data_IF_890329262202
#
_entry.id   IF_890329262202
#
_cell.length_a   1.000
_cell.length_b   1.000
_cell.length_c   1.000
_cell.angle_alpha   90.00
_cell.angle_beta   90.00
_cell.angle_gamma   90.00
#
_symmetry.space_group_name_H-M   'P 1'
#
loop_
_entity.id
_entity.type
_entity.pdbx_description
1 polymer ?
#
# COMPACT_ATOMS: atom_id res chain seq x y z
N UNK A 1 28.22 12.10 -4.49
CA UNK A 1 26.79 11.87 -4.86
C UNK A 1 26.75 11.30 -6.05
N UNK A 2 25.42 10.24 -5.98
CA UNK A 2 25.16 9.42 -7.47
C UNK A 2 24.82 10.08 -8.15
N UNK A 3 24.86 9.30 -9.42
CA UNK A 3 24.27 10.06 -10.69
C UNK A 3 22.59 10.46 -10.44
N UNK A 4 22.48 9.34 -10.06
CA UNK A 4 20.71 9.74 -9.53
C UNK A 4 20.24 10.75 -8.99
N UNK A 5 21.16 11.24 -7.77
CA UNK A 5 20.85 12.21 -6.66
C UNK A 5 20.80 13.31 -7.58
N UNK A 6 22.07 14.14 -8.36
CA UNK A 6 22.42 14.95 -9.42
C UNK A 6 21.04 14.65 -10.32
N UNK A 7 20.71 14.18 -10.73
CA UNK A 7 19.44 14.02 -11.03
C UNK A 7 18.41 14.54 -10.72
N UNK A 8 18.06 13.50 -9.46
CA UNK A 8 16.73 14.17 -8.61
C UNK A 8 16.67 15.74 -8.41
N UNK A 9 17.84 16.01 -7.98
CA UNK A 9 18.20 17.79 -7.72
C UNK A 9 17.77 18.22 -8.70
N UNK A 10 18.38 18.09 -10.42
CA UNK A 10 18.29 18.86 -11.33
C UNK A 10 16.33 19.13 -11.21
N UNK A 11 15.74 17.93 -10.79
CA UNK A 11 14.17 18.05 -11.29
C UNK A 11 13.55 18.39 -9.94
N UNK A 12 13.76 19.19 -9.15
CA UNK A 12 13.41 19.79 -8.23
C UNK A 12 12.51 20.76 -8.31
N UNK A 13 11.03 20.99 -7.65
CA UNK A 13 10.27 21.68 -7.72
C UNK A 13 9.44 21.99 -5.78
N UNK A 14 9.95 23.29 -5.71
CA UNK A 14 10.09 24.15 -4.40
C UNK A 14 8.55 23.82 -3.65
N UNK A 15 7.71 24.36 -4.81
CA UNK A 15 5.99 24.19 -4.41
C UNK A 15 5.58 22.92 -4.49
N UNK A 16 5.61 22.07 -5.16
CA UNK A 16 5.60 20.83 -5.21
C UNK A 16 6.57 19.82 -3.80
N UNK A 17 7.61 20.20 -3.64
CA UNK A 17 8.10 20.13 -2.27
C UNK A 17 7.34 20.43 -1.07
N UNK A 18 6.64 21.73 -1.28
CA UNK A 18 5.85 22.08 0.07
C UNK A 18 4.43 21.53 0.30
N UNK A 19 4.14 21.19 -1.06
CA UNK A 19 3.05 20.39 -0.66
C UNK A 19 2.85 19.12 -0.74
N UNK A 20 4.13 18.61 -1.08
CA UNK A 20 4.34 17.05 -0.52
C UNK A 20 4.38 16.86 1.22
N UNK A 21 4.92 17.54 1.55
CA UNK A 21 5.42 17.98 3.24
C UNK A 21 3.88 17.93 3.77
N UNK A 22 3.23 18.90 3.55
CA UNK A 22 2.14 19.04 4.21
C UNK A 22 1.15 17.86 3.77
N UNK A 23 1.52 16.74 2.99
CA UNK A 23 0.74 15.24 2.84
C UNK A 23 1.54 14.63 3.65
N UNK A 24 2.83 14.55 4.18
CA UNK A 24 3.72 13.73 4.97
C UNK A 24 4.06 14.06 6.29
N UNK A 25 3.32 14.32 7.14
CA UNK A 25 3.73 14.59 8.39
C UNK A 25 4.98 13.39 8.61
N UNK A 26 5.87 14.18 9.48
CA UNK A 26 7.33 13.36 9.78
C UNK A 26 8.44 12.99 8.67
N UNK A 27 7.75 13.22 7.42
CA UNK A 27 8.69 12.78 6.64
C UNK A 27 9.64 13.70 6.37
N UNK A 28 11.07 13.46 6.00
CA UNK A 28 12.29 14.05 5.79
C UNK A 28 13.10 14.21 4.80
N UNK A 29 13.46 14.98 4.20
CA UNK A 29 14.52 14.80 3.12
C UNK A 29 13.57 14.42 1.88
N UNK A 30 12.33 15.09 1.89
CA UNK A 30 11.49 15.34 0.55
C UNK A 30 12.53 16.71 -0.49
N UNK A 31 13.25 16.20 -1.83
CA UNK A 31 13.36 16.93 -2.80
C UNK A 31 12.45 17.52 -3.40
N UNK A 32 10.88 17.21 -3.73
CA UNK A 32 9.99 17.46 -4.56
C UNK A 32 10.38 17.36 -5.97
N UNK A 33 10.55 15.76 -6.30
CA UNK A 33 10.35 14.81 -7.56
C UNK A 33 8.91 14.89 -7.98
N UNK A 34 8.43 15.37 -8.92
CA UNK A 34 6.97 14.28 -9.29
C UNK A 34 7.20 13.10 -9.54
N UNK A 35 6.00 12.52 -9.49
CA UNK A 35 5.76 11.14 -9.37
C UNK A 35 5.96 10.75 -10.88
N UNK A 36 5.50 11.28 -11.80
CA UNK A 36 5.76 10.88 -13.41
C UNK A 36 7.52 10.78 -13.64
N UNK A 37 7.83 11.87 -13.66
CA UNK A 37 9.83 11.48 -13.37
C UNK A 37 10.43 10.45 -12.94
N UNK A 38 9.30 10.51 -11.49
CA UNK A 38 10.04 9.25 -11.02
C UNK A 38 10.34 7.87 -11.08
N UNK A 39 8.99 7.65 -11.85
CA UNK A 39 8.68 6.51 -12.55
C UNK A 39 9.50 6.29 -13.76
N UNK A 40 9.53 7.38 -14.64
CA UNK A 40 10.55 7.40 -15.86
C UNK A 40 12.27 7.04 -15.28
N UNK A 41 12.05 7.82 -14.42
CA UNK A 41 14.01 7.35 -13.74
C UNK A 41 13.74 5.60 -13.26
N UNK A 42 13.09 5.36 -12.52
CA UNK A 42 12.91 3.83 -12.03
C UNK A 42 13.15 2.50 -13.08
N UNK A 43 12.00 3.33 -14.09
CA UNK A 43 11.87 2.28 -15.16
C UNK A 43 12.83 2.06 -15.89
N UNK A 44 13.91 3.50 -16.33
CA UNK A 44 14.66 3.25 -17.37
C UNK A 44 16.21 2.65 -15.94
N UNK A 45 16.22 3.15 -15.40
CA UNK A 45 17.01 2.19 -14.47
C UNK A 45 17.02 0.83 -14.03
N UNK A 46 15.71 0.25 -14.27
CA UNK A 46 15.62 -1.27 -13.80
C UNK A 46 15.28 -2.04 -15.46
N UNK A 47 15.37 -1.51 -16.15
CA UNK A 47 15.49 -2.05 -17.62
C UNK A 47 17.09 -2.23 -17.87
N UNK A 48 18.15 -1.44 -17.42
CA UNK A 48 19.56 -1.60 -17.79
C UNK A 48 20.11 -2.82 -16.41
N UNK A 49 19.35 -2.49 -15.40
CA UNK A 49 20.50 -3.51 -14.21
C UNK A 49 19.64 -3.43 -13.16
N UNK A 50 18.39 -3.84 -12.86
CA UNK A 50 17.81 -3.34 -11.58
C UNK A 50 18.32 -3.47 -10.34
N UNK A 51 19.37 -4.47 -10.25
CA UNK A 51 19.97 -5.15 -8.83
C UNK A 51 21.41 -3.90 -8.82
N UNK A 52 22.20 -3.28 -9.56
CA UNK A 52 22.70 -2.38 -9.56
C UNK A 52 21.71 -1.01 -9.24
N UNK A 53 20.79 -0.69 -9.97
CA UNK A 53 20.14 0.49 -9.58
C UNK A 53 19.41 0.40 -8.15
N UNK A 54 18.85 -0.88 -7.39
CA UNK A 54 18.30 -0.63 -5.79
C UNK A 54 19.57 -0.46 -5.18
N UNK A 55 20.94 -1.03 -5.15
CA UNK A 55 21.99 -1.16 -4.20
C UNK A 55 22.61 0.36 -4.51
N UNK A 56 22.88 0.80 -5.51
CA UNK A 56 23.07 2.50 -5.56
C UNK A 56 22.06 3.45 -5.21
N UNK A 57 21.17 3.28 -4.80
CA UNK A 57 20.19 4.15 -4.32
C UNK A 57 20.46 4.15 -3.11
N UNK A 58 20.16 5.07 -1.57
CA UNK A 58 20.63 5.61 -0.46
C UNK A 58 18.98 5.36 0.25
N UNK A 59 18.58 5.50 1.17
CA UNK A 59 17.51 6.53 2.00
C UNK A 59 18.02 7.82 2.54
N UNK A 60 18.52 8.54 1.72
CA UNK A 60 18.88 9.59 2.25
C UNK A 60 17.61 10.86 1.97
N UNK A 61 16.70 10.43 0.80
CA UNK A 61 15.72 11.40 0.51
C UNK A 61 14.81 10.65 0.50
N UNK A 62 13.11 11.51 0.49
CA UNK A 62 12.27 10.77 0.03
C UNK A 62 11.80 10.08 -1.15
N UNK A 63 12.86 10.74 -2.05
CA UNK A 63 12.81 10.31 -3.73
C UNK A 63 13.80 8.96 -3.93
N UNK A 64 14.65 9.09 -3.27
CA UNK A 64 15.48 8.01 -3.61
C UNK A 64 15.01 6.66 -2.88
N UNK A 65 14.04 6.42 -1.71
CA UNK A 65 13.59 5.41 -0.91
C UNK A 65 12.41 5.29 -1.75
N UNK A 66 11.47 6.13 -2.60
CA UNK A 66 10.81 6.23 -3.41
C UNK A 66 11.21 5.17 -4.86
N UNK A 67 12.04 4.84 -5.15
CA UNK A 67 12.94 4.97 -6.41
C UNK A 67 13.05 3.25 -6.14
N UNK A 68 13.83 2.55 -4.82
CA UNK A 68 13.86 1.83 -4.34
C UNK A 68 12.74 0.66 -4.40
N UNK A 69 11.69 1.09 -4.36
CA UNK A 69 10.66 0.73 -4.37
C UNK A 69 9.99 0.34 -5.95
N UNK A 70 9.95 1.34 -6.42
CA UNK A 70 9.71 1.53 -7.85
C UNK A 70 10.56 0.81 -9.08
N UNK A 71 11.87 0.41 -8.40
CA UNK A 71 13.16 -0.38 -8.91
C UNK A 71 12.91 -1.79 -8.96
N UNK A 72 12.45 -2.00 -7.69
CA UNK A 72 11.50 -3.67 -7.78
C UNK A 72 10.44 -3.67 -8.70
N UNK A 73 9.44 -3.18 -8.59
CA UNK A 73 8.27 -3.05 -9.41
C UNK A 73 8.22 -3.19 -11.00
N UNK A 74 9.51 -2.70 -11.70
CA UNK A 74 9.80 -2.65 -12.94
C UNK A 74 10.91 -4.19 -13.45
N UNK A 75 11.31 -3.96 -12.30
CA UNK A 75 12.21 -5.68 -12.76
C UNK A 75 11.59 -6.58 -13.61
N UNK A 76 12.11 -6.93 -14.40
CA UNK A 76 11.18 -7.83 -15.38
C UNK A 76 12.17 -9.06 -15.08
N UNK A 77 11.55 -9.48 -13.73
CA UNK A 77 12.10 -11.26 -13.55
C UNK A 77 10.92 -11.73 -12.25
N UNK A 78 10.90 -13.17 -12.17
CA UNK A 78 10.26 -13.95 -11.14
C UNK A 78 10.33 -12.59 -9.79
N UNK A 79 8.65 -12.77 -8.61
CA UNK A 79 8.69 -12.27 -7.89
C UNK A 79 10.23 -12.80 -6.79
N UNK A 80 10.57 -14.02 -7.20
CA UNK A 80 11.12 -14.93 -6.08
C UNK A 80 12.33 -14.01 -5.91
N UNK A 81 12.47 -13.72 -6.84
CA UNK A 81 14.26 -12.69 -7.84
C UNK A 81 14.29 -11.79 -6.94
N UNK A 82 13.35 -11.03 -7.16
CA UNK A 82 12.66 -9.64 -6.05
C UNK A 82 12.49 -9.79 -4.88
N UNK A 83 12.18 -10.97 -4.24
CA UNK A 83 12.19 -11.03 -3.07
C UNK A 83 13.20 -10.72 -2.28
N UNK A 84 14.04 -11.50 -1.95
CA UNK A 84 15.40 -10.79 -0.75
C UNK A 84 15.40 -9.68 -0.78
N UNK A 85 15.17 -8.44 -2.05
CA UNK A 85 15.54 -6.88 -2.08
C UNK A 85 14.38 -6.26 -1.63
N UNK A 86 13.05 -7.00 -1.86
CA UNK A 86 12.08 -6.62 -1.26
C UNK A 86 11.95 -5.97 0.12
N UNK A 87 12.36 -7.51 1.05
CA UNK A 87 12.88 -8.17 2.57
C UNK A 87 13.53 -6.90 3.30
N UNK A 88 14.75 -6.32 1.99
CA UNK A 88 15.74 -5.43 2.36
C UNK A 88 15.26 -4.30 2.79
N UNK A 89 14.40 -3.71 1.85
CA UNK A 89 13.65 -2.99 1.36
C UNK A 89 12.69 -1.98 2.22
N UNK A 90 11.75 -3.26 2.98
CA UNK A 90 10.53 -2.93 3.85
C UNK A 90 11.07 -2.17 4.95
N UNK A 91 12.48 -2.22 5.76
CA UNK A 91 12.59 -0.85 6.40
C UNK A 91 12.28 -0.11 6.03
N UNK A 92 13.11 0.42 5.00
CA UNK A 92 13.27 2.23 4.03
C UNK A 92 11.42 2.39 3.84
N UNK A 93 10.50 1.73 3.99
CA UNK A 93 9.10 2.63 3.73
C UNK A 93 8.47 3.12 5.93
N UNK A 94 8.65 4.16 5.64
CA UNK A 94 8.48 5.13 6.64
C UNK A 94 6.95 5.70 6.40
N UNK A 95 6.49 5.79 5.19
CA UNK A 95 5.01 6.46 4.98
C UNK A 95 4.02 6.16 4.25
N UNK A 96 3.27 6.42 3.94
CA UNK A 96 1.65 5.93 2.86
C UNK A 96 2.26 6.03 1.67
N UNK A 97 2.84 7.44 1.34
CA UNK A 97 3.29 7.22 -0.18
C UNK A 97 4.84 6.52 -0.70
N UNK A 98 5.38 6.11 0.08
CA UNK A 98 6.29 4.89 -0.01
C UNK A 98 5.74 3.18 -0.20
N UNK A 99 5.01 3.12 0.61
CA UNK A 99 3.97 2.11 0.89
C UNK A 99 3.19 1.81 -0.08
N UNK A 100 2.11 2.92 -0.56
CA UNK A 100 1.34 2.78 -1.75
C UNK A 100 1.96 2.58 -3.11
N UNK A 101 3.05 3.18 -3.36
CA UNK A 101 3.84 4.04 -4.98
C UNK A 101 4.89 1.96 -5.00
N UNK A 102 5.27 1.58 -4.06
CA UNK A 102 5.84 0.25 -3.81
C UNK A 102 4.49 -0.89 -4.48
N UNK A 103 3.86 -0.92 -3.61
CA UNK A 103 2.59 -2.12 -3.38
C UNK A 103 2.10 -2.09 -5.10
N UNK A 104 1.67 -0.60 -5.52
CA UNK A 104 0.81 -1.00 -6.65
C UNK A 104 2.07 -0.95 -7.93
N UNK A 105 3.24 -1.00 -7.59
CA UNK A 105 4.10 -1.21 -8.74
C UNK A 105 4.76 -2.86 -8.89
N UNK A 106 4.41 -3.16 -7.88
CA UNK A 106 4.86 -5.02 -8.19
C UNK A 106 4.07 -5.61 -8.67
N UNK A 107 3.85 -5.49 -9.64
CA UNK A 107 3.26 -6.80 -10.09
C UNK A 107 3.74 -8.10 -10.49
N UNK A 108 5.06 -8.28 -10.33
CA UNK A 108 5.15 -9.79 -10.74
C UNK A 108 4.90 -10.44 -9.53
N UNK A 109 4.29 -9.84 -8.11
CA UNK A 109 3.85 -10.71 -7.02
C UNK A 109 2.59 -11.69 -7.67
N UNK A 110 1.64 -11.04 -8.38
CA UNK A 110 0.89 -12.03 -9.13
C UNK A 110 0.92 -12.80 -10.43
N UNK A 111 2.06 -13.27 -10.53
CA UNK A 111 2.76 -14.16 -11.52
C UNK A 111 2.97 -15.16 -11.04
N UNK A 112 3.16 -14.91 -9.23
CA UNK A 112 3.37 -16.33 -8.56
C UNK A 112 2.77 -15.64 -7.66
N UNK A 113 1.51 -16.88 -7.47
CA UNK A 113 0.27 -15.68 -6.87
C UNK A 113 -0.10 -16.51 -5.31
N UNK A 114 0.35 -17.88 -5.02
CA UNK A 114 0.60 -18.70 -4.06
C UNK A 114 1.79 -18.34 -2.97
N UNK A 115 3.20 -17.66 -3.62
CA UNK A 115 4.46 -17.47 -3.02
C UNK A 115 3.90 -16.18 -2.22
N UNK A 116 3.42 -15.21 -3.28
CA UNK A 116 3.09 -13.92 -3.33
C UNK A 116 2.06 -14.29 -2.47
N UNK A 117 1.08 -14.67 -2.03
CA UNK A 117 -0.42 -14.51 -0.94
C UNK A 117 0.55 -14.53 0.31
N UNK A 118 1.77 -15.92 0.28
CA UNK A 118 2.13 -16.66 1.74
C UNK A 118 3.00 -14.96 2.48
N UNK A 119 3.84 -14.60 1.26
CA UNK A 119 4.46 -13.16 1.73
C UNK A 119 3.71 -11.76 2.57
N UNK A 120 2.36 -12.11 1.47
CA UNK A 120 1.40 -10.98 1.40
C UNK A 120 0.93 -11.08 2.86
N UNK A 121 0.44 -12.03 2.89
CA UNK A 121 -0.39 -12.39 4.49
C UNK A 121 0.52 -12.63 5.76
N UNK A 122 2.15 -12.85 5.66
CA UNK A 122 2.96 -12.63 6.86
C UNK A 122 3.34 -11.33 6.77
N UNK A 123 3.27 -10.48 5.76
CA UNK A 123 3.15 -8.84 6.24
C UNK A 123 2.59 -8.42 7.07
N UNK A 124 0.75 -8.96 6.61
CA UNK A 124 -0.38 -8.02 7.21
C UNK A 124 -0.46 -8.15 8.28
N UNK A 125 0.14 -9.66 9.14
CA UNK A 125 0.29 -10.16 10.23
C UNK A 125 1.43 -9.33 10.99
N UNK A 126 2.47 -9.20 10.59
CA UNK A 126 3.48 -8.10 11.50
C UNK A 126 3.00 -7.32 12.15
N UNK A 127 3.64 -7.08 13.44
CA UNK A 127 3.60 -5.81 14.35
C UNK A 127 3.85 -4.42 14.03
N UNK A 128 4.59 -4.65 12.94
CA UNK A 128 5.23 -2.97 12.12
C UNK A 128 3.88 -2.26 11.93
N UNK A 129 3.40 -0.91 11.64
CA UNK A 129 2.77 0.02 11.09
C UNK A 129 2.98 -0.38 9.29
N UNK A 130 3.73 -0.08 9.05
CA UNK A 130 4.44 -0.10 7.59
C UNK A 130 3.99 -1.67 6.92
N UNK A 131 4.50 -2.71 7.64
CA UNK A 131 4.53 -3.99 7.05
C UNK A 131 2.94 -4.57 7.32
N UNK A 132 2.53 -4.17 8.05
CA UNK A 132 1.10 -4.74 7.90
C UNK A 132 0.05 -3.44 6.57
N UNK A 133 0.93 -2.28 6.79
CA UNK A 133 0.19 -1.72 6.27
C UNK A 133 0.55 -2.02 4.33
N UNK A 134 1.70 -2.65 4.35
CA UNK A 134 2.11 -3.26 2.86
C UNK A 134 1.19 -4.81 2.51
N UNK A 135 1.13 -5.35 3.63
CA UNK A 135 0.60 -6.73 3.59
C UNK A 135 -0.55 -6.66 2.57
N UNK A 136 -1.81 -5.62 3.67
CA UNK A 136 -3.10 -5.14 3.34
C UNK A 136 -3.05 -4.13 1.60
N UNK A 137 -2.25 -3.49 1.42
CA UNK A 137 -1.91 -2.70 0.41
C UNK A 137 -1.65 -3.57 -1.14
N UNK A 138 -0.85 -4.22 -0.68
CA UNK A 138 -0.48 -5.53 -1.91
C UNK A 138 -1.86 -6.36 -2.12
N UNK A 139 -2.18 -6.95 -0.79
CA UNK A 139 -3.83 -7.66 -1.24
C UNK A 139 -4.35 -6.90 -2.15
N UNK A 140 -4.76 -5.73 -1.60
CA UNK A 140 -5.62 -4.39 -2.35
C UNK A 140 -5.48 -4.62 -3.81
N UNK A 141 -4.05 -4.16 -4.12
CA UNK A 141 -3.92 -4.03 -5.10
C UNK A 141 -3.71 -4.99 -6.52
N UNK A 142 -3.37 -6.25 -5.64
CA UNK A 142 -3.16 -7.35 -6.85
C UNK A 142 -4.05 -8.55 -6.69
N UNK A 143 -4.58 -9.08 -5.13
CA UNK A 143 -5.39 -9.51 -5.35
C UNK A 143 -7.37 -9.62 -4.48
N UNK A 144 -7.96 -8.48 -4.90
CA UNK A 144 -9.13 -8.65 -4.84
C UNK A 144 -9.98 -8.86 -6.24
N UNK A 145 -10.23 -10.40 -5.91
CA UNK A 145 -10.82 -11.41 -7.20
C UNK A 145 -11.59 -12.49 -6.23
N UNK A 146 -12.38 -12.75 -7.14
CA UNK A 146 -13.36 -13.62 -6.91
C UNK A 146 -12.39 -15.08 -6.24
N UNK A 147 -11.28 -15.78 -6.76
CA UNK A 147 -10.46 -16.61 -6.31
C UNK A 147 -9.83 -16.54 -4.76
N UNK A 148 -9.85 -14.80 -4.49
CA UNK A 148 -9.27 -14.69 -3.63
C UNK A 148 -9.82 -13.34 -2.58
N UNK A 149 -10.75 -13.48 -2.60
CA UNK A 149 -11.61 -12.55 -1.90
C UNK A 149 -11.39 -12.98 -0.45
N UNK A 150 -11.60 -14.36 -0.13
CA UNK A 150 -11.45 -14.67 1.42
C UNK A 150 -10.21 -14.39 2.00
N UNK A 151 -9.00 -14.88 1.06
CA UNK A 151 -7.91 -14.55 1.36
C UNK A 151 -7.67 -13.23 1.80
N UNK A 152 -8.31 -11.92 1.00
CA UNK A 152 -8.26 -10.69 1.18
C UNK A 152 -8.83 -10.09 2.22
N UNK A 153 -9.65 -11.16 2.94
CA UNK A 153 -10.47 -11.00 4.17
C UNK A 153 -9.82 -11.02 5.63
N UNK A 154 -9.44 -12.27 5.49
CA UNK A 154 -8.54 -12.76 6.17
C UNK A 154 -7.16 -12.22 6.55
N UNK A 155 -6.66 -11.31 5.27
CA UNK A 155 -5.37 -10.76 5.51
C UNK A 155 -6.08 -9.38 6.46
N UNK A 156 -6.70 -8.63 5.64
CA UNK A 156 -7.38 -7.54 6.46
C UNK A 156 -7.74 -8.04 7.77
N UNK A 157 -8.21 -9.07 8.46
CA UNK A 157 -8.50 -9.86 10.02
C UNK A 157 -7.12 -9.85 10.68
N UNK A 158 -6.29 -10.45 9.87
CA UNK A 158 -4.83 -10.27 10.06
C UNK A 158 -3.97 -9.44 11.13
N UNK A 159 -4.55 -8.52 10.69
CA UNK A 159 -3.74 -7.10 11.19
C UNK A 159 -4.03 -6.44 12.90
N UNK A 160 -2.90 -7.17 13.74
CA UNK A 160 -3.26 -6.68 15.05
C UNK A 160 -2.32 -5.41 15.26
N UNK A 161 -1.77 -4.78 14.30
CA UNK A 161 -1.11 -3.79 14.79
C UNK A 161 -2.26 -2.51 14.64
N UNK A 162 -2.58 -1.40 15.70
CA UNK A 162 -3.57 -0.83 15.83
C UNK A 162 -3.12 0.68 15.66
N UNK A 163 -1.98 1.18 15.04
CA UNK A 163 -1.26 2.42 14.54
C UNK A 163 -2.13 2.71 12.98
N UNK A 164 -2.25 3.87 12.88
CA UNK A 164 -2.64 4.83 11.96
C UNK A 164 -2.85 4.16 10.86
N UNK A 165 -2.07 4.04 10.28
CA UNK A 165 -1.60 3.90 8.61
C UNK A 165 -1.87 2.43 8.62
N UNK A 166 -2.12 1.50 9.71
CA UNK A 166 -2.49 0.16 9.59
C UNK A 166 -3.82 0.02 9.20
N UNK A 167 -4.48 0.29 10.35
CA UNK A 167 -5.85 0.16 10.25
C UNK A 167 -6.88 1.27 8.89
N UNK A 168 -6.29 1.70 8.45
CA UNK A 168 -6.41 2.80 7.39
C UNK A 168 -6.60 1.76 6.10
N UNK A 169 -5.16 1.35 6.65
CA UNK A 169 -5.13 0.47 4.87
C UNK A 169 -5.90 -1.03 5.33
N UNK A 170 -6.72 -1.30 6.25
CA UNK A 170 -7.87 -2.41 6.57
C UNK A 170 -8.94 -1.80 5.99
N UNK A 171 -9.45 -0.41 6.79
CA UNK A 171 -10.44 0.30 6.01
C UNK A 171 -10.43 0.67 4.80
N UNK A 172 -9.48 0.68 4.06
CA UNK A 172 -9.29 1.39 2.84
C UNK A 172 -9.63 -0.01 1.85
N UNK A 173 -8.79 -1.34 1.89
CA UNK A 173 -8.98 -2.19 1.30
C UNK A 173 -10.63 -2.93 1.34
N UNK A 174 -11.17 -3.09 2.47
CA UNK A 174 -12.66 -2.99 2.91
C UNK A 174 -13.36 -1.90 1.66
N UNK A 175 -13.02 -0.75 1.64
CA UNK A 175 -13.98 -0.24 1.03
C UNK A 175 -13.84 -0.66 -0.90
N UNK A 176 -12.15 -0.93 -1.36
CA UNK A 176 -12.34 -1.48 -2.61
C UNK A 176 -13.64 -2.46 -2.78
N UNK A 177 -13.00 -4.03 -1.64
CA UNK A 177 -13.68 -4.98 -1.71
C UNK A 177 -15.27 -4.98 -1.66
N UNK A 178 -15.73 -3.54 -1.17
CA UNK A 178 -17.34 -3.30 -1.51
C UNK A 178 -17.57 -2.51 -2.34
N UNK A 179 -16.63 -2.10 -3.35
CA UNK A 179 -17.12 -1.48 -4.82
C UNK A 179 -16.90 -2.42 -5.96
N UNK A 180 -16.38 -3.76 -5.37
CA UNK A 180 -16.14 -4.59 -6.68
C UNK A 180 -17.36 -6.02 -6.06
N UNK A 181 -17.18 -6.35 -4.75
CA UNK A 181 -18.17 -7.62 -4.28
C UNK A 181 -18.87 -7.13 -3.33
N UNK A 182 -20.20 -6.23 -3.62
CA UNK A 182 -20.51 -5.51 -2.18
C UNK A 182 -21.23 -6.70 -1.53
N UNK A 183 -22.32 -7.51 -1.90
CA UNK A 183 -22.85 -8.16 -0.85
C UNK A 183 -21.79 -9.16 -0.18
N UNK A 184 -20.66 -9.84 -0.55
CA UNK A 184 -19.28 -10.64 0.14
C UNK A 184 -19.21 -9.48 1.20
N UNK A 185 -18.61 -8.42 0.85
CA UNK A 185 -18.10 -7.27 1.80
C UNK A 185 -18.66 -7.23 2.98
N UNK A 186 -20.23 -6.56 2.77
CA UNK A 186 -21.47 -6.29 3.33
C UNK A 186 -21.60 -7.93 4.38
N UNK A 187 -21.64 -8.90 3.99
CA UNK A 187 -21.78 -10.18 5.09
C UNK A 187 -20.07 -10.01 5.98
N UNK A 188 -18.72 -9.80 4.99
CA UNK A 188 -17.29 -9.74 6.19
C UNK A 188 -17.92 -8.75 7.15
N UNK A 189 -18.31 -7.44 6.83
CA UNK A 189 -18.61 -6.12 7.92
C UNK A 189 -19.71 -6.72 8.97
N UNK A 190 -20.55 -7.77 8.53
CA UNK A 190 -21.64 -7.84 9.72
C UNK A 190 -20.76 -9.07 11.25
N UNK A 191 -19.78 -9.88 10.70
CA UNK A 191 -19.43 -10.94 11.46
C UNK A 191 -17.75 -10.85 11.40
N UNK A 192 -17.07 -10.12 10.81
CA UNK A 192 -15.69 -10.03 10.83
C UNK A 192 -15.01 -9.29 12.41
N UNK A 193 -13.82 -9.88 12.78
CA UNK A 193 -13.95 -9.54 14.67
C UNK A 193 -12.61 -8.23 14.21
N UNK A 194 -12.90 -7.51 13.31
CA UNK A 194 -12.16 -6.03 12.95
C UNK A 194 -12.37 -5.10 14.63
N UNK A 195 -11.21 -4.27 15.25
CA UNK A 195 -11.27 -3.56 15.60
C UNK A 195 -11.88 -2.27 15.76
N UNK A 196 -12.28 -1.54 16.38
CA UNK A 196 -13.21 -0.62 16.45
C UNK A 196 -12.88 0.41 15.35
N UNK A 197 -11.37 0.79 15.28
CA UNK A 197 -10.53 1.57 14.68
C UNK A 197 -10.89 1.32 13.18
N UNK A 198 -10.66 0.06 12.53
CA UNK A 198 -10.61 0.03 11.58
C UNK A 198 -12.18 -0.86 11.01
N UNK A 199 -13.08 -0.96 11.82
CA UNK A 199 -14.22 -1.16 11.59
C UNK A 199 -15.00 0.51 10.90
N UNK A 200 -14.62 1.37 11.80
CA UNK A 200 -14.89 3.04 12.18
C UNK A 200 -14.72 3.36 10.51
N UNK A 201 -13.30 3.38 10.38
CA UNK A 201 -12.39 3.56 8.99
C UNK A 201 -13.12 2.98 7.69
N UNK A 202 -13.46 1.68 7.71
CA UNK A 202 -13.84 0.88 6.76
C UNK A 202 -15.06 1.77 6.34
N UNK A 203 -16.18 1.62 7.38
CA UNK A 203 -17.43 2.40 6.70
C UNK A 203 -17.36 4.14 6.65
N UNK A 204 -16.16 4.49 6.95
CA UNK A 204 -15.77 5.96 6.55
C UNK A 204 -15.32 6.25 4.79
N UNK A 205 -14.53 4.89 4.60
CA UNK A 205 -13.66 4.58 3.12
C UNK A 205 -14.86 4.51 2.38
N UNK A 206 -15.56 3.28 3.01
CA UNK A 206 -17.33 3.00 1.85
C UNK A 206 -17.58 4.27 1.44
N UNK A 207 -17.92 5.19 2.82
CA UNK A 207 -18.61 6.99 2.96
C UNK A 207 -18.17 7.68 1.36
N UNK A 208 -17.04 7.46 1.97
CA UNK A 208 -16.00 8.62 0.94
C UNK A 208 -16.23 8.13 -0.59
N UNK A 209 -16.38 7.18 -1.04
CA UNK A 209 -16.04 6.36 -2.15
C UNK A 209 -17.27 6.95 -2.83
N UNK A 210 -16.90 7.31 -3.83
CA UNK A 210 -17.90 7.53 -5.48
C UNK A 210 -17.77 6.26 -6.36
N UNK A 211 -17.62 5.20 -5.96
CA UNK A 211 -17.41 3.83 -6.43
C UNK A 211 -18.50 3.21 -6.09
N UNK A 212 -19.22 3.37 -4.91
CA UNK A 212 -20.23 2.70 -4.40
C UNK A 212 -21.92 3.40 -4.23
N UNK A 213 -22.93 2.59 -4.49
CA UNK A 213 -24.29 3.41 -4.61
C UNK A 213 -24.83 4.08 -3.50
N UNK A 214 -24.86 4.99 -3.15
CA UNK A 214 -25.60 5.62 -1.78
C UNK A 214 -26.88 4.55 -1.05
N UNK A 215 -27.55 3.79 -1.61
CA UNK A 215 -28.26 2.23 -1.20
C UNK A 215 -27.39 1.64 -0.17
N UNK A 216 -25.90 1.68 -0.68
CA UNK A 216 -24.95 0.08 0.13
C UNK A 216 -24.25 1.01 1.38
N UNK A 217 -24.11 2.21 0.60
CA UNK A 217 -23.67 3.37 1.74
C UNK A 217 -24.87 3.52 3.14
N UNK A 218 -26.03 3.45 2.36
CA UNK A 218 -27.08 3.57 3.46
C UNK A 218 -26.98 2.02 4.97
N UNK A 219 -26.80 0.77 3.96
CA UNK A 219 -26.50 -0.39 4.80
C UNK A 219 -25.87 -0.43 5.63
N UNK A 220 -24.22 0.31 5.40
CA UNK A 220 -23.32 -0.25 5.94
C UNK A 220 -23.47 0.85 7.40
N UNK A 221 -23.86 2.47 7.42
CA UNK A 221 -24.33 3.11 8.39
C UNK A 221 -24.82 2.28 9.38
N UNK A 222 -26.58 1.57 8.93
CA UNK A 222 -27.44 0.52 9.58
C UNK A 222 -26.44 -0.07 10.32
N UNK A 223 -24.86 -0.44 9.97
CA UNK A 223 -24.40 -1.57 10.17
C UNK A 223 -23.94 -1.18 12.28
N UNK A 224 -23.11 0.38 11.90
CA UNK A 224 -22.57 1.17 13.49
C UNK A 224 -23.46 1.03 14.22
N UNK A 225 -24.57 1.74 13.92
CA UNK A 225 -25.89 1.71 14.97
C UNK A 225 -26.01 0.01 16.06
N UNK A 226 -26.38 -0.66 14.84
CA UNK A 226 -26.12 -1.75 15.43
C UNK A 226 -24.79 -2.62 16.69
N UNK A 227 -24.10 -2.07 16.36
CA UNK A 227 -22.85 -2.36 16.61
C UNK A 227 -22.67 -1.64 18.10
N UNK A 228 -23.22 -0.33 18.30
CA UNK A 228 -22.74 0.18 19.21
C UNK A 228 -24.23 0.33 20.38
N UNK A 229 -25.42 -0.43 20.16
CA UNK A 229 -26.22 -0.96 20.82
C UNK A 229 -25.75 -1.77 22.18
N UNK A 230 -25.33 -3.20 21.10
CA UNK A 230 -24.66 -4.18 21.63
C UNK A 230 -23.55 -4.19 22.56
N UNK A 231 -23.19 -2.71 23.04
CA UNK A 231 -22.31 -2.46 24.15
C UNK A 231 -22.55 -1.89 25.01
#
# INVERSE_FOLDING_TARGET
>A
MTPVKELLLSLQDEKYRKFSLSLLPGVNGVIGVRLPELRKIAKKEALKDWKAAFENLTDDSFEERMLKGMVLGYARVPFEETRPYIEKFLPSVNCWSICDAFCAGLKSIKKSPENGWKFIFALASDKREFYARCGVVLAMSHFISEPWLDNVFKAVISVTNTDYYAYVAQGWAVSVCAAKFPNETLEFLKSAPLSDAAFQKSLQKIAESKRIPDSYKTLCRALKKTAHAKM
#
